data_IF_762265997156
#
_entry.id   IF_762265997156
#
_cell.length_a   1.000
_cell.length_b   1.000
_cell.length_c   1.000
_cell.angle_alpha   90.00
_cell.angle_beta   90.00
_cell.angle_gamma   90.00
#
_symmetry.space_group_name_H-M   'P 1'
#
loop_
_entity.id
_entity.type
_entity.pdbx_description
1 polymer ?
#
# COMPACT_ATOMS: atom_id res chain seq x y z
N UNK A 1 -14.28 16.40 -1.24
CA UNK A 1 -12.96 15.97 -1.54
C UNK A 1 -12.01 17.11 -0.30
N UNK A 2 -12.73 17.99 0.11
CA UNK A 2 -11.78 18.98 1.11
C UNK A 2 -11.76 18.02 2.56
N UNK A 3 -12.66 17.06 2.04
CA UNK A 3 -13.20 16.82 4.03
C UNK A 3 -12.27 15.28 4.16
N UNK A 4 -12.01 14.19 3.56
CA UNK A 4 -11.37 13.57 4.06
C UNK A 4 -10.25 13.64 3.83
N UNK A 5 -9.41 14.58 3.42
CA UNK A 5 -7.73 14.69 3.86
C UNK A 5 -7.64 15.46 4.89
N UNK A 6 -8.74 16.36 5.71
CA UNK A 6 -9.17 16.52 6.72
C UNK A 6 -8.94 15.52 7.91
N UNK A 7 -9.52 14.00 7.35
CA UNK A 7 -9.63 13.07 8.11
C UNK A 7 -8.64 12.46 8.34
N UNK A 8 -7.75 12.48 7.16
CA UNK A 8 -6.53 12.22 7.07
C UNK A 8 -5.48 12.95 7.99
N UNK A 9 -5.59 13.91 7.84
CA UNK A 9 -4.36 14.66 9.12
C UNK A 9 -4.95 14.98 10.05
N UNK A 10 -6.32 14.56 10.90
CA UNK A 10 -6.76 14.07 12.06
C UNK A 10 -6.03 12.94 12.82
N UNK A 11 -5.93 11.62 11.61
CA UNK A 11 -5.91 10.42 11.83
C UNK A 11 -4.03 10.88 12.28
N UNK A 12 -3.48 11.17 11.48
CA UNK A 12 -2.05 11.15 11.23
C UNK A 12 -1.68 11.85 12.82
N UNK A 13 -2.28 12.99 13.06
CA UNK A 13 -1.69 13.46 14.14
C UNK A 13 -2.06 12.61 15.51
N UNK A 14 -3.05 11.98 15.84
CA UNK A 14 -3.34 10.88 16.27
C UNK A 14 -2.58 10.16 17.23
N UNK A 15 -2.33 9.08 15.50
CA UNK A 15 -1.62 8.24 15.46
C UNK A 15 0.25 8.73 16.09
N UNK A 16 0.05 9.47 15.48
CA UNK A 16 1.64 10.16 15.82
C UNK A 16 2.01 10.46 17.57
N UNK A 17 0.81 11.39 17.76
CA UNK A 17 0.80 11.70 19.50
C UNK A 17 0.78 10.33 20.45
N UNK A 18 -0.37 9.13 19.97
CA UNK A 18 0.12 7.68 20.46
C UNK A 18 0.67 7.25 20.71
N UNK A 19 1.85 7.32 19.22
CA UNK A 19 3.08 6.60 18.88
C UNK A 19 4.38 7.37 20.26
N UNK A 20 4.50 8.83 20.28
CA UNK A 20 4.74 9.63 20.91
C UNK A 20 4.91 8.97 22.58
N UNK A 21 3.16 8.80 23.12
CA UNK A 21 3.02 7.88 24.53
C UNK A 21 3.45 7.00 24.87
N UNK A 22 2.91 5.96 23.79
CA UNK A 22 2.90 4.69 23.97
C UNK A 22 3.77 3.77 23.34
N UNK A 23 4.43 4.37 22.31
CA UNK A 23 5.57 3.55 21.05
C UNK A 23 6.65 4.11 20.53
N UNK A 24 7.22 4.52 21.77
CA UNK A 24 8.50 6.18 21.54
C UNK A 24 9.55 5.24 20.38
N UNK A 25 9.71 3.91 20.68
CA UNK A 25 10.70 3.03 19.73
C UNK A 25 10.49 2.62 18.23
N UNK A 26 9.03 2.66 18.18
CA UNK A 26 8.41 2.62 16.87
C UNK A 26 8.22 4.11 16.26
N UNK A 27 7.77 5.28 16.97
CA UNK A 27 8.26 6.59 15.79
C UNK A 27 9.47 6.76 16.04
N UNK A 28 10.55 6.33 16.53
CA UNK A 28 11.83 6.63 16.24
C UNK A 28 12.38 5.53 14.33
N UNK A 29 11.57 4.59 14.69
CA UNK A 29 11.96 3.60 13.70
C UNK A 29 11.12 4.29 12.52
N UNK A 30 9.63 5.01 12.68
CA UNK A 30 9.03 5.69 11.21
C UNK A 30 9.48 6.49 10.90
N UNK A 31 9.93 7.75 11.41
CA UNK A 31 10.74 8.97 11.56
C UNK A 31 12.36 8.62 11.08
N UNK A 32 12.60 7.61 10.85
CA UNK A 32 13.82 6.77 10.06
C UNK A 32 13.67 6.65 8.41
N UNK A 33 12.42 6.33 7.86
CA UNK A 33 11.71 6.06 6.79
C UNK A 33 12.73 7.16 5.62
N UNK A 34 13.35 7.02 4.83
CA UNK A 34 14.11 7.30 4.03
C UNK A 34 13.15 7.06 2.80
N UNK A 35 13.08 8.17 1.78
CA UNK A 35 12.68 7.62 0.36
C UNK A 35 12.87 6.85 -0.19
N UNK A 36 13.78 5.83 -0.33
CA UNK A 36 14.68 4.45 -0.57
C UNK A 36 13.98 3.34 0.02
N UNK A 37 13.01 3.50 1.06
CA UNK A 37 12.62 2.18 1.70
C UNK A 37 11.06 1.87 1.34
N UNK A 38 10.41 2.64 0.93
CA UNK A 38 8.95 2.73 0.37
C UNK A 38 8.51 3.05 -0.88
N UNK A 39 7.94 2.36 -1.79
CA UNK A 39 7.59 2.03 -3.29
C UNK A 39 6.09 1.93 -3.17
N UNK A 40 5.38 3.12 -3.64
CA UNK A 40 3.80 3.13 -3.92
C UNK A 40 3.51 2.90 -5.27
N UNK A 41 3.03 2.05 -5.92
CA UNK A 41 2.27 1.85 -7.31
C UNK A 41 0.86 2.55 -7.10
N UNK A 42 0.69 3.60 -7.63
CA UNK A 42 -1.07 4.18 -7.65
C UNK A 42 -2.07 3.14 -8.10
N UNK A 43 -3.38 3.29 -7.87
CA UNK A 43 -4.39 2.60 -8.19
C UNK A 43 -5.43 3.78 -8.52
N UNK A 44 -6.69 2.82 -8.41
CA UNK A 44 -8.08 4.14 -8.91
C UNK A 44 -8.57 4.13 -7.81
N UNK A 45 -8.31 3.50 -6.11
CA UNK A 45 -9.53 3.73 -5.29
C UNK A 45 -8.90 3.96 -4.11
N UNK A 46 -8.22 2.80 -3.64
CA UNK A 46 -7.18 3.49 -2.62
C UNK A 46 -5.34 4.31 -2.68
N UNK A 47 -5.75 4.97 -2.10
CA UNK A 47 -4.87 6.37 -2.18
C UNK A 47 -3.75 6.17 -0.91
N UNK A 48 -2.96 4.85 -0.72
CA UNK A 48 -2.09 5.29 0.64
C UNK A 48 -1.24 6.24 0.28
N UNK A 49 -0.61 6.92 -0.89
CA UNK A 49 -0.19 8.31 -0.96
C UNK A 49 -0.27 9.37 -0.27
N UNK A 50 -1.72 9.44 -0.18
CA UNK A 50 -2.17 10.33 0.69
C UNK A 50 -1.66 10.70 2.11
N UNK A 51 -1.57 9.04 2.84
CA UNK A 51 -1.58 8.67 3.99
C UNK A 51 0.04 9.13 4.34
N UNK A 52 0.63 8.38 3.58
CA UNK A 52 1.78 8.47 4.04
C UNK A 52 2.52 10.22 4.25
N UNK A 53 1.70 11.36 3.03
CA UNK A 53 1.63 12.48 2.81
C UNK A 53 1.32 13.01 4.19
N UNK A 54 0.49 12.85 4.62
CA UNK A 54 -0.44 13.41 5.71
C UNK A 54 0.52 12.92 7.33
N UNK A 55 1.19 11.74 6.76
CA UNK A 55 2.41 11.24 7.90
C UNK A 55 3.58 11.84 8.20
N UNK A 56 3.59 12.83 6.94
CA UNK A 56 4.85 12.88 6.34
C UNK A 56 6.43 12.32 6.08
N UNK A 57 5.91 10.99 5.78
CA UNK A 57 6.85 10.08 5.30
C UNK A 57 7.19 10.12 4.01
N UNK A 58 8.82 10.21 3.34
CA UNK A 58 8.92 10.07 2.42
C UNK A 58 9.33 8.83 1.45
N UNK A 59 8.44 8.96 0.45
CA UNK A 59 7.93 7.80 -0.73
C UNK A 59 8.40 7.93 -1.77
N UNK A 60 8.60 6.88 -2.77
CA UNK A 60 8.53 6.69 -4.13
C UNK A 60 6.93 6.38 -4.80
N UNK A 61 6.53 7.05 -5.41
CA UNK A 61 4.88 7.41 -6.34
C UNK A 61 5.59 6.90 -7.73
N UNK A 62 4.98 5.62 -7.87
CA UNK A 62 5.57 4.71 -9.37
C UNK A 62 6.33 4.94 -9.77
N UNK A 63 7.62 4.50 -9.01
CA UNK A 63 8.98 4.32 -9.28
C UNK A 63 8.98 3.40 -10.64
N UNK A 64 10.52 3.56 -11.85
CA UNK A 64 10.56 2.13 -12.48
C UNK A 64 10.52 1.05 -11.80
N UNK A 65 9.81 -0.20 -11.85
CA UNK A 65 9.88 -1.05 -11.26
C UNK A 65 11.15 -2.03 -11.84
N UNK A 66 11.47 -1.75 -12.26
CA UNK A 66 13.14 -2.45 -12.89
C UNK A 66 14.34 -1.81 -12.12
N UNK A 67 14.08 -0.66 -11.81
CA UNK A 67 15.14 -0.19 -10.49
C UNK A 67 15.02 0.34 -9.49
N UNK A 68 13.82 -0.73 -8.91
CA UNK A 68 13.49 -0.73 -7.72
C UNK A 68 14.72 -0.60 -6.57
N UNK A 69 15.15 0.06 -6.22
CA UNK A 69 15.54 0.11 -4.55
C UNK A 69 14.87 -0.25 -3.16
N UNK A 70 13.32 0.04 -3.29
CA UNK A 70 12.09 -0.44 -1.84
C UNK A 70 12.28 -1.15 -1.83
N UNK A 71 12.40 -1.69 -0.10
CA UNK A 71 12.02 -2.87 0.02
C UNK A 71 10.96 -3.38 0.56
N UNK A 72 10.13 -2.71 0.74
CA UNK A 72 8.64 -2.29 1.04
C UNK A 72 7.98 -1.53 -0.20
N UNK A 73 6.88 -2.38 -0.87
CA UNK A 73 6.33 -2.14 -2.09
C UNK A 73 4.48 -2.28 -1.88
N UNK A 74 4.21 -0.77 -1.79
CA UNK A 74 2.40 -0.62 -1.60
C UNK A 74 1.91 -0.73 -3.33
N UNK A 75 0.88 -1.77 -3.40
CA UNK A 75 0.33 -1.72 -4.20
C UNK A 75 -1.12 -1.31 -4.35
N UNK A 76 -1.57 0.11 -4.93
CA UNK A 76 -3.11 0.15 -4.24
C UNK A 76 -4.37 -0.58 -5.26
N UNK A 77 -5.13 -0.98 -5.00
CA UNK A 77 -6.11 -1.33 -5.74
C UNK A 77 -6.41 -0.74 -7.68
N UNK A 78 -6.62 -1.27 -8.56
CA UNK A 78 -6.92 -1.01 -9.62
C UNK A 78 -7.90 -1.69 -10.42
N UNK A 79 -8.89 -1.40 -11.29
CA UNK A 79 -9.21 -1.62 -11.91
C UNK A 79 -8.25 -2.84 -13.26
N UNK A 80 -7.19 -1.89 -13.33
CA UNK A 80 -6.20 -2.96 -14.29
C UNK A 80 -4.64 -2.57 -13.77
N UNK A 81 -4.00 -3.60 -14.01
CA UNK A 81 -2.72 -3.43 -14.08
C UNK A 81 -1.68 -3.54 -15.26
N UNK A 82 -0.44 -3.09 -15.93
CA UNK A 82 -0.03 -3.68 -17.00
C UNK A 82 0.80 -5.39 -16.39
N UNK A 83 0.37 -5.95 -17.36
CA UNK A 83 1.29 -7.64 -17.28
C UNK A 83 2.70 -7.11 -16.76
N UNK A 84 3.50 -6.27 -17.71
CA UNK A 84 4.98 -6.05 -17.56
C UNK A 84 4.99 -5.48 -15.98
N UNK A 85 4.61 -4.85 -15.42
CA UNK A 85 3.73 -3.94 -13.97
C UNK A 85 4.17 -5.02 -13.54
N UNK A 86 3.48 -6.06 -13.43
CA UNK A 86 2.73 -7.54 -12.43
C UNK A 86 4.12 -8.08 -12.22
N UNK A 87 4.46 -8.54 -13.79
CA UNK A 87 5.47 -9.72 -14.08
C UNK A 87 6.44 -8.94 -12.97
N UNK A 88 6.97 -7.96 -13.30
CA UNK A 88 8.20 -7.00 -12.82
C UNK A 88 8.08 -7.32 -11.17
N UNK A 89 6.80 -6.99 -10.45
CA UNK A 89 6.83 -6.59 -8.86
C UNK A 89 6.33 -8.16 -8.12
N UNK A 90 6.05 -9.48 -9.12
CA UNK A 90 6.20 -10.53 -8.58
C UNK A 90 7.81 -10.75 -8.60
N UNK A 91 8.33 -10.81 -9.58
CA UNK A 91 10.07 -11.09 -9.38
C UNK A 91 10.75 -9.74 -8.03
N UNK A 92 10.15 -9.18 -7.85
CA UNK A 92 10.95 -8.17 -7.24
C UNK A 92 10.65 -8.57 -5.71
N UNK A 93 9.48 -9.84 -5.23
CA UNK A 93 9.00 -9.89 -3.79
C UNK A 93 9.30 -11.02 -3.74
N UNK A 94 9.46 -11.82 -4.89
CA UNK A 94 9.95 -13.65 -5.23
C UNK A 94 11.80 -13.26 -4.64
N UNK A 95 12.15 -11.85 -5.24
CA UNK A 95 13.58 -11.90 -4.28
C UNK A 95 13.93 -11.38 -3.42
N UNK A 96 12.95 -11.44 -1.89
CA UNK A 96 12.84 -11.02 -1.35
C UNK A 96 12.19 -9.52 -0.79
N UNK A 97 11.53 -9.02 -1.60
CA UNK A 97 10.70 -7.55 -1.20
C UNK A 97 9.78 -7.60 -0.23
N UNK A 98 9.02 -7.27 0.39
CA UNK A 98 7.29 -7.00 1.00
C UNK A 98 6.87 -6.87 -0.03
N UNK A 99 5.69 -7.38 -0.53
CA UNK A 99 4.11 -6.11 -0.65
C UNK A 99 2.96 -6.17 -0.13
N UNK A 100 2.68 -4.77 0.28
CA UNK A 100 1.53 -4.45 0.85
C UNK A 100 0.40 -3.91 -0.31
N UNK A 101 -0.77 -4.62 -0.15
CA UNK A 101 -1.76 -4.42 -0.93
C UNK A 101 -3.17 -4.31 0.01
N UNK A 102 -4.00 -4.00 -0.48
CA UNK A 102 -5.75 -4.52 -0.35
C UNK A 102 -6.58 -5.25 -0.80
N UNK A 103 -7.56 -5.76 0.25
CA UNK A 103 -8.12 -7.17 -1.14
C UNK A 103 -8.21 -7.03 -2.13
N UNK A 104 -9.21 -5.89 -2.46
CA UNK A 104 -9.60 -5.57 -3.86
C UNK A 104 -8.28 -5.71 -4.84
N UNK A 105 -7.12 -6.04 -4.34
CA UNK A 105 -6.38 -6.02 -5.65
C UNK A 105 -6.12 -7.60 -5.82
N UNK A 106 -7.04 -8.39 -5.22
CA UNK A 106 -6.72 -9.79 -5.07
C UNK A 106 -6.93 -9.97 -6.49
N UNK A 107 -7.70 -9.62 -7.14
CA UNK A 107 -8.18 -10.15 -8.38
C UNK A 107 -7.49 -9.97 -9.93
N UNK A 108 -7.41 -8.19 -9.78
CA UNK A 108 -6.09 -7.49 -10.98
C UNK A 108 -5.12 -7.43 -10.52
N UNK A 109 -4.59 -7.95 -9.23
CA UNK A 109 -2.75 -8.13 -9.05
C UNK A 109 -2.60 -9.05 -8.63
N UNK A 110 -2.74 -9.35 -7.37
CA UNK A 110 -2.51 -10.75 -6.75
C UNK A 110 -2.50 -12.00 -7.40
N UNK A 111 -3.67 -12.46 -8.06
CA UNK A 111 -4.20 -13.89 -8.94
C UNK A 111 -3.19 -13.81 -9.76
N UNK A 112 -3.21 -12.47 -10.77
CA UNK A 112 -1.95 -12.23 -11.98
C UNK A 112 -0.31 -12.80 -11.43
N UNK A 113 -0.09 -11.96 -9.95
CA UNK A 113 1.15 -12.02 -9.89
C UNK A 113 1.65 -13.78 -8.67
N UNK A 114 0.70 -14.04 -8.28
CA UNK A 114 1.26 -15.13 -7.86
C UNK A 114 -0.31 -16.41 -8.09
N UNK A 115 -0.23 -16.98 -8.65
CA UNK A 115 -1.38 -17.79 -9.28
C UNK A 115 -1.90 -19.28 -8.48
N UNK A 116 -0.41 -19.32 -7.53
CA UNK A 116 -0.26 -20.82 -6.94
C UNK A 116 -0.88 -20.06 -5.33
N UNK A 117 -1.25 -18.95 -5.04
CA UNK A 117 -1.09 -18.42 -3.88
C UNK A 117 -3.39 -18.06 -2.99
N UNK A 118 -3.43 -17.24 -3.19
CA UNK A 118 -5.32 -16.91 -3.19
C UNK A 118 -5.23 -16.38 -4.10
N UNK A 119 -6.74 -17.06 -4.53
CA UNK A 119 -7.31 -16.05 -5.65
C UNK A 119 -8.79 -15.79 -5.16
N UNK A 120 -9.44 -14.79 -5.86
CA UNK A 120 -10.91 -14.72 -6.25
C UNK A 120 -11.45 -15.41 -6.33
N UNK A 121 -12.52 -16.26 -5.05
CA UNK A 121 -13.87 -17.25 -5.36
C UNK A 121 -14.95 -16.56 -6.45
N UNK A 122 -14.68 -15.47 -7.12
CA UNK A 122 -16.01 -14.72 -7.99
C UNK A 122 -17.22 -14.62 -7.15
N UNK A 123 -17.19 -14.85 -6.13
CA UNK A 123 -18.62 -14.46 -4.94
C UNK A 123 -18.09 -13.42 -4.08
N UNK A 124 -19.18 -12.04 -4.64
CA UNK A 124 -19.13 -11.43 -3.65
C UNK A 124 -19.50 -11.72 -2.29
N UNK A 125 -18.83 -10.77 -1.56
CA UNK A 125 -18.90 -11.59 0.07
C UNK A 125 -20.66 -10.78 0.41
N UNK A 126 -21.50 -11.17 0.59
CA UNK A 126 -23.15 -10.56 0.41
C UNK A 126 -23.02 -9.71 1.71
N UNK A 127 -23.07 -8.65 2.16
CA UNK A 127 -22.99 -7.54 3.04
C UNK A 127 -24.55 -8.43 3.69
N UNK A 128 -24.15 -8.83 4.48
CA UNK A 128 -25.01 -9.78 5.44
C UNK A 128 -25.51 -8.92 6.21
N UNK A 129 -26.20 -7.62 5.82
CA UNK A 129 -27.00 -6.67 6.60
C UNK A 129 -28.39 -6.84 5.67
N UNK A 130 -29.28 -7.34 6.07
CA UNK A 130 -30.70 -7.42 6.09
C UNK A 130 -31.09 -6.44 7.37
N UNK A 131 -31.74 -5.67 6.48
CA UNK A 131 -32.29 -3.98 6.83
C UNK A 131 -33.59 -5.11 7.71
#
# INVERSE_FOLDING_TARGET
MKDMQKAYQVAAVAVKQRFTEQRPKDLAILNKISKKDIAVYSGSYDHVEKIFQCLKLPIQINPNPQKLDAKIIFVNCSNSYKNQLINTLREQVENGKWLVTSDWALGNFIHHAFPNTIRWNKQHTSAGWQK
#
